data_IF_898993261366
#
_entry.id   IF_898993261366
#
_cell.length_a   1.000
_cell.length_b   1.000
_cell.length_c   1.000
_cell.angle_alpha   90.00
_cell.angle_beta   90.00
_cell.angle_gamma   90.00
#
_symmetry.space_group_name_H-M   'P 1'
#
loop_
_entity.id
_entity.type
_entity.pdbx_description
1 polymer ?
#
# COMPACT_ATOMS: atom_id res chain seq x y z
N UNK A 1 -10.03 37.43 -39.14
CA UNK A 1 -8.94 36.55 -39.20
C UNK A 1 -8.77 36.01 -37.71
N UNK A 2 -9.47 36.29 -36.97
CA UNK A 2 -9.39 36.19 -35.43
C UNK A 2 -10.45 35.11 -35.59
N UNK A 3 -9.93 33.88 -34.95
CA UNK A 3 -11.06 32.75 -33.99
C UNK A 3 -10.29 31.57 -34.06
N UNK A 4 -9.45 30.56 -33.72
CA UNK A 4 -9.66 29.90 -32.71
C UNK A 4 -8.38 29.56 -32.09
N UNK A 5 -8.28 29.97 -31.42
CA UNK A 5 -7.69 29.71 -29.91
C UNK A 5 -9.27 28.91 -28.76
N UNK A 6 -9.32 27.87 -29.39
CA UNK A 6 -10.31 26.85 -28.67
C UNK A 6 -8.94 26.42 -27.86
N UNK A 7 -8.90 26.96 -26.67
CA UNK A 7 -8.48 26.48 -25.34
C UNK A 7 -8.91 24.60 -25.41
N UNK A 8 -8.60 23.86 -25.79
CA UNK A 8 -8.37 22.55 -25.63
C UNK A 8 -8.13 22.64 -23.57
N UNK A 9 -9.24 22.73 -22.86
CA UNK A 9 -9.13 21.94 -21.46
C UNK A 9 -8.51 21.04 -21.78
N UNK A 10 -6.72 20.62 -21.39
CA UNK A 10 -6.78 19.22 -21.03
C UNK A 10 -7.54 18.52 -20.05
N UNK A 11 -8.18 17.77 -20.65
CA UNK A 11 -9.25 16.89 -19.79
C UNK A 11 -8.13 16.29 -18.45
N UNK A 12 -7.81 16.72 -17.45
CA UNK A 12 -6.85 16.24 -16.27
C UNK A 12 -7.89 14.98 -15.79
N UNK A 13 -7.04 13.67 -15.97
CA UNK A 13 -7.16 12.73 -14.97
C UNK A 13 -7.32 12.13 -13.51
N UNK A 14 -8.41 12.21 -12.83
CA UNK A 14 -7.91 12.40 -11.55
C UNK A 14 -8.00 10.78 -10.79
N UNK A 15 -6.98 10.15 -10.62
CA UNK A 15 -6.84 9.41 -9.63
C UNK A 15 -6.83 8.94 -8.05
N UNK A 16 -7.64 8.54 -7.59
CA UNK A 16 -7.62 8.17 -6.30
C UNK A 16 -6.84 6.95 -5.99
N UNK A 17 -5.84 6.33 -4.60
CA UNK A 17 -5.41 5.26 -4.60
C UNK A 17 -5.82 4.97 -2.95
N UNK A 18 -5.51 3.63 -3.10
CA UNK A 18 -5.71 3.28 -1.20
C UNK A 18 -4.66 1.82 -1.37
N UNK A 19 -4.07 1.38 -0.10
CA UNK A 19 -3.58 0.07 -0.41
C UNK A 19 -4.03 -0.60 1.04
N UNK A 20 -3.60 -2.02 1.38
CA UNK A 20 -3.25 -2.53 2.51
C UNK A 20 -4.54 -2.44 3.32
N UNK A 21 -5.49 -2.06 2.74
CA UNK A 21 -7.20 -2.29 3.40
C UNK A 21 -7.59 -3.33 4.73
N UNK A 22 -6.61 -4.03 4.37
CA UNK A 22 -7.33 -5.64 5.75
C UNK A 22 -8.23 -5.36 5.86
N UNK A 23 -9.24 -5.65 4.92
CA UNK A 23 -11.04 -5.60 5.65
C UNK A 23 -11.57 -7.04 6.25
N UNK A 24 -11.54 -7.10 7.30
CA UNK A 24 -12.23 -8.00 8.22
C UNK A 24 -13.65 -7.70 8.45
N UNK A 25 -14.36 -8.55 7.65
CA UNK A 25 -16.03 -8.59 7.78
C UNK A 25 -16.30 -8.74 9.36
N UNK A 26 -17.32 -7.80 10.10
CA UNK A 26 -17.68 -8.24 11.65
C UNK A 26 -19.12 -9.39 11.78
N UNK A 27 -19.05 -9.94 10.46
CA UNK A 27 -19.88 -11.35 10.38
C UNK A 27 -18.74 -12.16 10.94
N UNK A 28 -17.96 -12.63 10.74
CA UNK A 28 -17.05 -13.38 11.65
C UNK A 28 -15.67 -12.96 12.14
N UNK A 29 -16.47 -11.65 13.01
CA UNK A 29 -15.47 -11.50 13.91
C UNK A 29 -16.52 -10.43 14.83
N UNK A 30 -16.59 -10.97 16.37
CA UNK A 30 -17.42 -10.05 17.18
C UNK A 30 -16.31 -8.96 18.22
N UNK A 31 -15.14 -8.77 17.54
CA UNK A 31 -14.29 -7.79 18.69
C UNK A 31 -13.76 -8.57 20.01
N UNK A 32 -14.22 -9.56 20.33
CA UNK A 32 -14.16 -10.60 21.60
C UNK A 32 -12.43 -10.86 21.97
N UNK A 33 -12.17 -11.53 23.45
CA UNK A 33 -10.84 -11.52 23.76
C UNK A 33 -9.70 -12.29 22.81
N UNK A 34 -10.28 -13.48 21.55
CA UNK A 34 -9.59 -13.71 20.68
C UNK A 34 -8.72 -12.97 19.72
N UNK A 35 -9.87 -11.90 19.06
CA UNK A 35 -9.70 -11.04 18.26
C UNK A 35 -8.56 -9.86 19.00
N UNK A 36 -8.97 -9.30 19.89
CA UNK A 36 -8.21 -8.22 20.22
C UNK A 36 -6.57 -9.13 21.04
N UNK A 37 -6.66 -10.58 21.64
CA UNK A 37 -5.25 -11.02 21.86
C UNK A 37 -4.50 -11.04 20.64
N UNK A 38 -5.17 -11.24 19.29
CA UNK A 38 -4.54 -11.37 17.66
C UNK A 38 -3.69 -9.97 17.37
N UNK A 39 -4.61 -8.63 17.16
CA UNK A 39 -4.85 -7.40 16.86
C UNK A 39 -3.47 -6.52 17.85
N UNK A 40 -3.39 -7.31 19.13
CA UNK A 40 -2.01 -6.93 20.14
C UNK A 40 -1.05 -7.39 19.51
N UNK A 41 -1.10 -8.39 19.02
CA UNK A 41 0.67 -9.05 18.40
C UNK A 41 1.10 -8.53 17.24
N UNK A 42 0.08 -7.58 16.34
CA UNK A 42 -0.17 -7.46 15.10
C UNK A 42 0.59 -6.10 15.32
N UNK A 43 0.60 -5.11 13.68
CA UNK A 43 1.85 -4.61 13.48
C UNK A 43 1.09 -3.33 13.39
N UNK A 44 0.24 -3.03 13.62
CA UNK A 44 -0.27 -1.33 14.54
C UNK A 44 -1.11 -1.17 13.17
N UNK A 45 -1.97 -2.30 12.60
CA UNK A 45 -3.38 -1.85 11.80
C UNK A 45 -4.30 -1.74 13.09
N UNK A 46 -5.24 -0.56 13.15
CA UNK A 46 -6.62 -0.15 13.79
C UNK A 46 -8.03 -0.85 12.72
N UNK A 47 -7.09 -2.12 13.93
CA UNK A 47 -8.51 -3.66 13.26
C UNK A 47 -9.94 -3.36 13.60
N UNK A 48 -9.53 -3.21 15.19
CA UNK A 48 -10.78 -2.36 15.75
C UNK A 48 -12.48 -1.57 15.14
N UNK A 49 -11.58 -0.80 14.19
CA UNK A 49 -12.07 0.54 13.44
C UNK A 49 -11.98 0.42 12.02
N UNK A 50 -11.98 -1.32 11.49
CA UNK A 50 -11.41 -1.24 10.44
C UNK A 50 -12.68 -1.32 9.51
N UNK A 51 -13.74 -1.14 9.76
CA UNK A 51 -15.67 -1.21 9.10
C UNK A 51 -15.58 0.27 8.86
N UNK A 52 -15.54 1.06 9.92
CA UNK A 52 -15.35 2.85 9.97
C UNK A 52 -14.23 3.06 9.17
N UNK A 53 -13.42 2.88 9.21
CA UNK A 53 -12.08 3.24 8.00
C UNK A 53 -12.61 3.17 6.68
N UNK A 54 -13.19 1.76 6.19
CA UNK A 54 -13.54 1.87 4.79
C UNK A 54 -14.27 2.27 4.52
N UNK A 55 -15.68 2.17 5.48
CA UNK A 55 -17.01 3.53 4.69
C UNK A 55 -16.44 5.18 5.03
N UNK A 56 -15.77 5.40 6.20
CA UNK A 56 -14.75 6.95 5.59
C UNK A 56 -14.73 7.08 4.48
N UNK A 57 -13.43 6.11 3.60
CA UNK A 57 -12.79 5.82 3.02
C UNK A 57 -14.05 5.90 1.41
N UNK A 58 -14.47 4.94 1.39
CA UNK A 58 -15.88 4.85 0.57
C UNK A 58 -16.73 6.10 0.54
N UNK A 59 -17.10 7.01 1.28
CA UNK A 59 -17.62 8.41 1.82
C UNK A 59 -16.42 9.51 0.86
N UNK A 60 -15.58 9.45 1.29
CA UNK A 60 -14.09 9.99 0.67
C UNK A 60 -14.19 10.12 -0.83
N UNK A 61 -14.42 8.83 -1.55
CA UNK A 61 -14.45 8.84 -2.63
C UNK A 61 -15.79 8.98 -3.69
N UNK A 62 -16.75 8.62 -2.72
CA UNK A 62 -17.72 9.18 -3.14
C UNK A 62 -18.36 10.85 -3.21
N UNK A 63 -17.67 11.69 -2.20
CA UNK A 63 -17.79 13.06 -1.89
C UNK A 63 -16.33 13.63 -3.32
N UNK A 64 -15.43 13.15 -3.51
CA UNK A 64 -14.54 13.79 -4.45
C UNK A 64 -14.40 13.26 -5.44
N UNK A 65 -15.11 12.50 -6.02
CA UNK A 65 -15.55 11.69 -7.68
C UNK A 65 -14.42 12.13 -8.48
N UNK A 66 -13.25 11.17 -7.76
CA UNK A 66 -12.58 10.78 -8.76
C UNK A 66 -12.80 10.16 -9.97
N UNK A 67 -12.20 10.29 -11.43
CA UNK A 67 -12.47 9.37 -12.66
C UNK A 67 -12.29 7.76 -12.17
N UNK A 68 -11.28 8.06 -11.25
CA UNK A 68 -10.61 6.36 -11.20
C UNK A 68 -10.29 6.55 -9.99
N UNK A 69 -10.49 5.21 -9.16
CA UNK A 69 -10.05 4.61 -7.94
C UNK A 69 -8.88 3.16 -8.38
N UNK A 70 -7.65 3.15 -7.76
CA UNK A 70 -7.29 2.26 -7.57
C UNK A 70 -6.47 1.62 -6.26
N UNK A 71 -6.79 0.23 -6.17
CA UNK A 71 -6.42 0.05 -4.92
C UNK A 71 -5.25 -1.33 -5.09
N UNK A 72 -4.34 -1.02 -4.52
CA UNK A 72 -3.04 -1.89 -4.73
C UNK A 72 -3.21 -3.56 -3.86
N UNK A 73 -3.92 -4.03 -3.89
CA UNK A 73 -3.85 -5.15 -2.77
C UNK A 73 -3.61 -5.33 -1.51
N UNK A 74 -3.38 -6.46 -0.70
CA UNK A 74 -4.32 -6.42 0.84
C UNK A 74 -5.78 -5.53 0.89
N UNK A 75 -6.46 -6.45 0.49
CA UNK A 75 -7.98 -6.09 0.26
C UNK A 75 -8.67 -6.51 1.50
N UNK A 76 -8.44 -7.90 1.75
CA UNK A 76 -8.90 -8.48 2.87
C UNK A 76 -8.17 -8.70 4.25
N UNK A 77 -8.26 -8.67 5.64
CA UNK A 77 -7.38 -9.19 6.61
C UNK A 77 -6.61 -10.41 6.85
N UNK A 78 -7.52 -11.62 5.92
CA UNK A 78 -6.45 -13.26 5.67
C UNK A 78 -7.00 -13.83 4.80
N UNK A 79 -7.88 -13.16 3.58
CA UNK A 79 -8.40 -13.78 2.24
C UNK A 79 -9.48 -14.27 2.78
N UNK A 80 -10.51 -13.72 3.90
CA UNK A 80 -12.18 -14.67 4.26
C UNK A 80 -12.67 -13.40 3.22
N UNK A 81 -13.76 -15.50 2.81
CA UNK A 81 -14.13 -15.34 1.78
C UNK A 81 -15.47 -13.91 1.91
N UNK A 82 -15.75 -13.84 3.01
CA UNK A 82 -16.93 -12.99 3.22
C UNK A 82 -16.41 -11.72 3.51
N UNK A 83 -15.54 -11.59 3.66
CA UNK A 83 -14.82 -9.80 3.91
C UNK A 83 -14.82 -9.39 2.49
N UNK A 84 -14.18 -10.64 1.25
CA UNK A 84 -14.00 -9.97 -0.18
C UNK A 84 -15.86 -9.98 -0.82
N UNK A 85 -16.68 -10.64 -0.19
CA UNK A 85 -18.49 -10.38 -0.80
C UNK A 85 -18.68 -8.99 -0.08
N UNK A 86 -18.30 -8.59 1.49
CA UNK A 86 -18.87 -7.44 1.86
C UNK A 86 -18.13 -5.95 1.19
N UNK A 87 -16.74 -6.23 1.18
CA UNK A 87 -16.06 -5.05 0.42
C UNK A 87 -16.36 -5.10 -0.95
N UNK A 88 -16.44 -6.19 -1.82
CA UNK A 88 -16.76 -5.77 -3.48
C UNK A 88 -18.61 -5.32 -3.44
N UNK A 89 -19.34 -5.65 -2.87
CA UNK A 89 -20.39 -4.54 -2.26
C UNK A 89 -20.54 -3.17 -2.40
N UNK A 90 -19.53 -2.27 -1.15
CA UNK A 90 -18.97 -1.13 -0.77
C UNK A 90 -18.49 -0.72 -2.08
N UNK A 91 -17.40 -1.58 -2.97
CA UNK A 91 -17.13 -0.91 -3.82
C UNK A 91 -17.71 -0.85 -5.12
N UNK A 92 -18.58 -1.98 -5.49
CA UNK A 92 -19.55 -1.97 -6.52
C UNK A 92 -20.74 -0.11 -6.56
N UNK A 93 -21.40 -0.09 -5.47
CA UNK A 93 -21.84 0.89 -4.96
C UNK A 93 -20.98 2.17 -5.52
N UNK A 94 -19.96 2.00 -5.47
CA UNK A 94 -18.91 3.06 -5.78
C UNK A 94 -18.87 3.13 -7.32
N UNK A 95 -19.06 1.86 -8.16
CA UNK A 95 -18.73 1.93 -9.79
C UNK A 95 -19.89 2.76 -10.23
N UNK A 96 -21.12 2.50 -9.61
CA UNK A 96 -22.21 2.68 -9.86
C UNK A 96 -22.71 3.98 -9.89
N UNK A 97 -21.98 4.74 -9.42
CA UNK A 97 -21.63 6.18 -9.65
C UNK A 97 -20.93 6.72 -10.49
N UNK A 98 -20.51 5.83 -11.21
CA UNK A 98 -19.26 6.24 -12.79
C UNK A 98 -17.93 6.32 -12.44
N UNK A 99 -17.71 5.73 -11.57
CA UNK A 99 -16.04 5.99 -10.78
C UNK A 99 -15.63 4.55 -11.30
N UNK A 100 -14.59 4.30 -11.90
CA UNK A 100 -13.68 3.16 -12.70
C UNK A 100 -13.02 2.63 -11.62
N UNK A 101 -12.92 1.47 -11.17
CA UNK A 101 -12.44 1.00 -9.91
C UNK A 101 -11.35 0.10 -10.50
N UNK A 102 -10.40 -0.30 -10.21
CA UNK A 102 -9.27 -1.09 -10.58
C UNK A 102 -8.10 -1.76 -9.38
N UNK A 103 -8.12 -3.14 -9.25
CA UNK A 103 -7.58 -3.77 -7.82
C UNK A 103 -6.72 -4.73 -8.98
N UNK A 104 -6.16 -5.39 -7.70
CA UNK A 104 -5.35 -6.79 -8.01
C UNK A 104 -5.39 -6.98 -6.47
N UNK A 105 -4.73 -8.30 -6.08
CA UNK A 105 -5.12 -8.80 -5.15
C UNK A 105 -3.45 -8.69 -4.59
N UNK A 106 -2.91 -8.87 -3.20
CA UNK A 106 -1.94 -9.01 -2.40
C UNK A 106 -2.17 -10.02 -1.70
N UNK A 107 -0.93 -10.31 -0.75
CA UNK A 107 -0.19 -11.55 -0.28
C UNK A 107 -1.63 -12.39 0.73
N UNK A 108 -2.22 -11.29 1.11
CA UNK A 108 -3.02 -11.75 2.25
C UNK A 108 -4.49 -12.22 1.61
N UNK A 109 -4.61 -11.88 0.35
CA UNK A 109 -6.25 -11.95 -0.41
C UNK A 109 -6.24 -13.50 -1.31
N UNK A 110 -5.69 -13.92 -1.09
CA UNK A 110 -6.12 -15.11 -2.01
C UNK A 110 -5.41 -16.57 -1.21
N UNK A 111 -5.89 -17.54 -1.25
CA UNK A 111 -5.94 -18.95 -0.67
C UNK A 111 -4.44 -18.80 0.64
N UNK A 112 -5.24 -17.57 1.79
CA UNK A 112 -4.12 -17.68 2.38
C UNK A 112 -4.78 -18.85 4.04
N UNK A 113 -3.62 -19.37 4.05
CA UNK A 113 -3.55 -20.80 5.14
C UNK A 113 -4.17 -20.10 6.74
N UNK A 114 -4.09 -18.96 6.75
CA UNK A 114 -4.57 -18.54 8.73
C UNK A 114 -5.79 -17.46 8.30
N UNK A 115 -6.80 -18.04 7.20
CA UNK A 115 -8.20 -17.60 7.02
C UNK A 115 -8.69 -17.69 8.44
N UNK A 116 -8.95 -16.78 9.47
CA UNK A 116 -9.80 -17.52 10.29
C UNK A 116 -11.08 -15.96 10.94
N UNK A 117 -12.07 -16.30 11.04
CA UNK A 117 -12.96 -15.90 12.50
C UNK A 117 -12.84 -15.72 13.50
N UNK A 118 -13.54 -15.31 14.74
CA UNK A 118 -12.88 -14.49 16.05
C UNK A 118 -14.42 -14.71 16.16
N UNK A 119 -14.50 -15.54 17.94
CA UNK A 119 -15.99 -15.30 18.53
C UNK A 119 -15.63 -15.66 19.96
N UNK A 120 -15.72 -14.30 21.17
CA UNK A 120 -15.74 -14.70 22.19
C UNK A 120 -13.97 -14.69 22.45
N UNK A 121 -13.58 -15.88 22.64
CA UNK A 121 -12.28 -15.95 22.97
C UNK A 121 -11.50 -17.60 22.03
N UNK A 122 -12.57 -17.82 20.90
CA UNK A 122 -12.49 -19.09 20.19
C UNK A 122 -11.84 -18.33 18.67
N UNK A 123 -11.29 -18.88 18.10
CA UNK A 123 -10.26 -18.50 16.51
C UNK A 123 -10.87 -20.10 15.80
N UNK A 124 -11.54 -19.99 14.43
CA UNK A 124 -12.23 -21.02 13.94
C UNK A 124 -11.63 -20.58 12.68
N UNK A 125 -11.49 -21.62 11.75
CA UNK A 125 -11.27 -21.35 10.25
C UNK A 125 -12.50 -20.73 9.28
N UNK A 126 -12.39 -20.13 8.73
CA UNK A 126 -13.71 -19.83 7.73
C UNK A 126 -13.04 -19.96 6.18
N UNK A 127 -13.86 -19.76 5.46
CA UNK A 127 -13.45 -19.99 3.81
C UNK A 127 -12.60 -18.57 3.61
N UNK A 128 -11.61 -19.12 2.57
CA UNK A 128 -10.94 -18.18 1.81
C UNK A 128 -11.20 -18.01 -0.07
N UNK A 129 -10.98 -17.52 -1.11
CA UNK A 129 -11.12 -17.49 -1.94
C UNK A 129 -9.96 -17.92 -2.69
N UNK A 130 -9.79 -18.28 -4.03
CA UNK A 130 -9.10 -18.86 -5.03
C UNK A 130 -8.47 -17.96 -6.59
N UNK A 131 -8.10 -17.67 -6.95
CA UNK A 131 -7.74 -16.80 -8.20
C UNK A 131 -8.82 -16.39 -8.71
N UNK A 132 -9.42 -17.31 -9.09
CA UNK A 132 -10.66 -17.30 -10.01
C UNK A 132 -12.30 -16.79 -9.32
N UNK A 133 -11.91 -17.12 -7.66
CA UNK A 133 -13.50 -16.67 -7.46
C UNK A 133 -13.45 -15.23 -6.51
N UNK A 134 -11.76 -14.81 -6.68
CA UNK A 134 -11.42 -13.44 -6.37
C UNK A 134 -12.07 -12.21 -7.80
N UNK A 135 -11.53 -12.83 -9.19
CA UNK A 135 -12.04 -12.21 -9.59
C UNK A 135 -13.36 -12.09 -10.21
N UNK A 136 -14.13 -12.72 -10.19
CA UNK A 136 -15.67 -13.61 -10.14
C UNK A 136 -16.20 -12.08 -9.40
N UNK A 137 -15.39 -12.46 -7.74
CA UNK A 137 -16.56 -11.31 -6.67
C UNK A 137 -15.77 -9.78 -7.11
N UNK A 138 -14.51 -9.33 -7.44
CA UNK A 138 -14.25 -7.78 -8.51
C UNK A 138 -14.71 -7.58 -9.30
N UNK A 139 -15.58 -8.42 -10.65
CA UNK A 139 -15.78 -8.27 -11.95
C UNK A 139 -16.13 -7.43 -12.15
N UNK A 140 -16.86 -6.25 -11.26
CA UNK A 140 -16.87 -4.80 -11.88
C UNK A 140 -15.80 -3.89 -11.65
N UNK A 141 -14.42 -4.56 -11.13
CA UNK A 141 -13.60 -3.96 -10.84
C UNK A 141 -12.19 -4.07 -11.27
N UNK A 142 -12.48 -3.72 -12.63
CA UNK A 142 -10.97 -3.56 -13.93
C UNK A 142 -11.60 -5.29 -14.54
N UNK A 143 -11.61 -6.09 -13.96
CA UNK A 143 -11.59 -7.44 -14.79
C UNK A 143 -12.47 -7.35 -15.94
N UNK A 144 -13.80 -6.82 -15.58
CA UNK A 144 -14.85 -6.90 -17.03
C UNK A 144 -14.61 -5.63 -17.83
N UNK A 145 -13.71 -4.85 -17.82
CA UNK A 145 -13.17 -3.95 -18.66
C UNK A 145 -11.77 -3.83 -19.22
N UNK A 146 -10.84 -4.97 -18.87
CA UNK A 146 -9.37 -5.18 -19.16
C UNK A 146 -9.32 -5.27 -20.97
N UNK A 147 -8.55 -5.17 -21.58
CA UNK A 147 -8.03 -5.09 -22.80
C UNK A 147 -7.45 -6.15 -23.23
N UNK A 148 -6.34 -5.83 -22.14
CA UNK A 148 -4.97 -7.23 -22.04
C UNK A 148 -5.67 -8.43 -20.85
N UNK A 149 -5.10 -9.46 -20.75
CA UNK A 149 -5.23 -10.38 -19.30
C UNK A 149 -3.85 -11.33 -20.26
N UNK A 150 -3.26 -11.38 -18.73
CA UNK A 150 -2.59 -12.62 -18.69
C UNK A 150 -3.17 -13.57 -17.76
N UNK A 151 -3.24 -14.72 -18.59
CA UNK A 151 -3.93 -15.97 -17.47
C UNK A 151 -3.01 -16.70 -16.14
N UNK A 152 -2.08 -16.45 -16.80
CA UNK A 152 -0.68 -17.18 -16.03
C UNK A 152 -0.68 -16.57 -15.13
N UNK A 153 -0.30 -15.34 -14.89
CA UNK A 153 -0.43 -14.49 -13.38
C UNK A 153 -1.84 -13.74 -12.86
N UNK A 154 -2.63 -13.26 -13.55
CA UNK A 154 -3.98 -12.42 -13.38
C UNK A 154 -3.46 -11.19 -13.90
N UNK A 155 -2.80 -10.69 -14.20
CA UNK A 155 -1.76 -9.40 -14.88
C UNK A 155 -3.11 -9.21 -15.54
N UNK A 156 -3.31 -8.02 -16.11
CA UNK A 156 -4.54 -7.20 -17.06
C UNK A 156 -3.86 -6.06 -17.26
N UNK A 157 -4.24 -5.22 -18.32
CA UNK A 157 -4.23 -3.87 -18.67
C UNK A 157 -5.43 -3.11 -19.16
N UNK A 158 -5.74 -2.34 -18.73
CA UNK A 158 -7.01 -1.41 -18.88
C UNK A 158 -6.77 0.08 -19.59
N UNK A 159 -7.39 0.19 -20.65
CA UNK A 159 -7.24 1.90 -21.09
C UNK A 159 -7.82 2.98 -20.08
N UNK A 160 -7.42 3.92 -19.93
CA UNK A 160 -7.98 5.22 -19.36
C UNK A 160 -8.67 5.83 -20.16
N UNK A 161 -7.48 6.52 -20.85
CA UNK A 161 -7.56 7.96 -22.08
C UNK A 161 -7.26 6.77 -23.06
N UNK A 162 -7.37 7.89 -23.92
CA UNK A 162 -6.87 7.47 -25.42
C UNK A 162 -5.26 7.47 -25.35
N UNK A 163 -4.65 8.09 -24.65
CA UNK A 163 -2.53 8.23 -24.13
C UNK A 163 -2.35 7.76 -23.15
N UNK A 164 -3.12 6.79 -22.00
CA UNK A 164 -3.07 6.98 -20.66
C UNK A 164 -3.39 5.15 -20.48
N UNK A 165 -2.18 4.12 -20.42
CA UNK A 165 -2.91 2.83 -19.44
C UNK A 165 -2.76 2.99 -18.32
N UNK A 166 -3.54 1.95 -17.88
CA UNK A 166 -2.84 1.36 -16.57
C UNK A 166 -2.67 -0.44 -16.79
N UNK A 167 -1.25 -0.85 -16.09
CA UNK A 167 -0.91 -1.86 -16.06
C UNK A 167 -1.30 -2.05 -14.67
N UNK A 168 -1.80 -3.49 -14.49
CA UNK A 168 -1.84 -4.03 -12.99
C UNK A 168 -1.30 -5.00 -13.21
N UNK A 169 -0.39 -5.09 -12.46
CA UNK A 169 0.59 -6.40 -12.77
C UNK A 169 0.43 -7.45 -11.17
N UNK A 170 0.06 -8.40 -11.62
CA UNK A 170 -0.67 -9.56 -9.88
C UNK A 170 0.42 -10.55 -10.14
N UNK A 171 1.41 -10.44 -9.20
CA UNK A 171 2.36 -11.50 -8.61
C UNK A 171 1.98 -12.18 -7.48
N UNK A 172 0.60 -12.57 -6.95
CA UNK A 172 -0.22 -13.13 -5.86
C UNK A 172 -0.93 -13.84 -6.11
N UNK A 173 -1.36 -14.09 -7.63
CA UNK A 173 -3.03 -14.83 -7.79
C UNK A 173 -2.83 -16.54 -7.99
N UNK A 174 -1.67 -17.00 -8.75
CA UNK A 174 -1.27 -18.22 -8.70
C UNK A 174 0.62 -17.93 -8.58
N UNK A 175 1.02 -17.25 -7.98
CA UNK A 175 2.42 -17.73 -7.40
C UNK A 175 2.26 -16.82 -6.14
N UNK A 176 3.85 -16.70 -5.46
CA UNK A 176 4.07 -15.96 -4.30
C UNK A 176 5.05 -15.19 -5.02
N UNK A 177 4.62 -13.81 -5.09
CA UNK A 177 5.87 -12.77 -5.15
C UNK A 177 6.60 -12.57 -6.14
N UNK A 178 6.19 -13.75 -7.86
CA UNK A 178 6.91 -13.02 -8.21
C UNK A 178 6.11 -13.60 -10.11
N UNK A 179 6.77 -13.54 -11.16
CA UNK A 179 6.53 -13.66 -12.47
C UNK A 179 7.06 -15.29 -13.16
N UNK A 180 6.33 -15.66 -14.00
CA UNK A 180 6.52 -16.86 -14.40
C UNK A 180 7.19 -16.31 -16.26
N UNK A 181 7.63 -17.40 -16.80
CA UNK A 181 7.67 -16.73 -18.04
C UNK A 181 6.99 -16.41 -18.85
N UNK A 182 5.84 -17.39 -18.81
CA UNK A 182 4.70 -17.10 -20.16
C UNK A 182 4.03 -15.57 -19.73
N UNK A 183 3.94 -15.24 -18.12
CA UNK A 183 3.81 -14.19 -18.03
C UNK A 183 4.87 -13.06 -18.15
N UNK A 184 5.59 -12.83 -18.32
CA UNK A 184 6.97 -12.39 -18.67
C UNK A 184 6.56 -11.82 -20.49
N UNK A 185 6.60 -12.55 -21.49
CA UNK A 185 6.17 -12.70 -22.40
C UNK A 185 4.95 -11.89 -22.98
N UNK A 186 3.90 -12.18 -21.94
CA UNK A 186 2.90 -11.72 -21.97
C UNK A 186 2.71 -9.84 -22.13
N UNK A 187 3.93 -10.22 -20.73
CA UNK A 187 4.22 -8.11 -20.42
C UNK A 187 4.41 -7.50 -21.40
N UNK A 188 5.74 -8.21 -22.03
CA UNK A 188 6.55 -7.52 -23.18
C UNK A 188 5.38 -7.17 -24.24
N UNK A 189 4.81 -8.44 -24.69
CA UNK A 189 3.86 -8.20 -25.81
C UNK A 189 2.68 -6.94 -25.63
N UNK A 190 2.35 -7.28 -24.12
CA UNK A 190 1.58 -5.84 -24.02
C UNK A 190 1.75 -4.47 -24.00
N UNK A 191 3.08 -4.30 -23.39
CA UNK A 191 3.66 -3.16 -23.72
C UNK A 191 4.34 -2.31 -25.38
N UNK A 192 4.32 -3.54 -25.70
CA UNK A 192 5.13 -3.39 -27.12
C UNK A 192 3.98 -2.86 -28.21
N UNK A 193 2.49 -3.39 -27.87
CA UNK A 193 1.55 -2.67 -28.41
C UNK A 193 0.51 -1.32 -28.07
N UNK A 194 1.14 -1.39 -26.96
CA UNK A 194 0.43 -0.24 -26.28
C UNK A 194 1.90 1.24 -26.57
N UNK A 195 2.78 0.89 -26.52
CA UNK A 195 4.21 1.86 -27.04
C UNK A 195 3.91 1.92 -28.34
N UNK A 196 3.62 0.80 -29.31
CA UNK A 196 3.11 1.50 -30.92
C UNK A 196 2.31 2.63 -30.85
N UNK A 197 1.20 2.63 -30.04
CA UNK A 197 0.21 3.74 -29.54
C UNK A 197 0.21 4.80 -29.40
N UNK A 198 1.57 5.23 -29.27
CA UNK A 198 2.52 6.19 -28.45
C UNK A 198 1.65 6.79 -27.05
N UNK A 199 1.24 5.95 -26.71
CA UNK A 199 0.53 6.16 -25.12
C UNK A 199 1.40 5.65 -23.54
N UNK A 200 0.89 6.35 -22.57
CA UNK A 200 1.53 6.32 -21.71
C UNK A 200 1.47 5.12 -20.76
N UNK A 201 2.10 4.52 -19.71
CA UNK A 201 1.47 3.66 -18.84
C UNK A 201 1.47 3.87 -17.39
N UNK A 202 1.17 3.83 -16.51
CA UNK A 202 1.07 4.01 -14.99
C UNK A 202 0.96 2.33 -14.69
N UNK A 203 1.85 1.71 -14.23
CA UNK A 203 2.01 0.43 -13.45
C UNK A 203 1.57 0.33 -12.04
N UNK A 204 1.14 -0.64 -11.57
CA UNK A 204 0.84 -1.34 -10.42
C UNK A 204 1.47 -2.70 -9.73
N UNK A 205 1.82 -2.72 -8.89
CA UNK A 205 1.90 -4.29 -8.32
C UNK A 205 1.56 -4.07 -7.00
N UNK A 206 1.30 -5.12 -6.26
CA UNK A 206 1.36 -5.10 -4.67
C UNK A 206 2.86 -4.63 -3.57
N UNK A 207 3.51 -6.24 -4.13
CA UNK A 207 5.55 -5.96 -3.59
C UNK A 207 5.79 -5.05 -4.23
N UNK A 208 6.65 -4.45 -4.21
CA UNK A 208 7.51 -3.50 -4.25
C UNK A 208 8.63 -3.52 -5.51
N UNK A 209 8.86 -2.86 -6.58
CA UNK A 209 9.43 -3.47 -7.58
C UNK A 209 11.11 -3.03 -7.50
N UNK A 210 11.22 -2.00 -6.65
CA UNK A 210 12.50 -1.24 -6.26
C UNK A 210 12.54 -1.32 -4.68
N UNK A 211 14.42 -1.41 -4.54
CA UNK A 211 14.80 -1.56 -3.14
C UNK A 211 14.49 -0.45 -1.84
N UNK A 212 13.22 -0.70 -1.16
CA UNK A 212 12.76 0.88 -0.12
C UNK A 212 13.26 1.02 1.02
N UNK A 213 14.11 -0.32 1.36
CA UNK A 213 15.13 -0.40 2.39
C UNK A 213 15.68 -1.82 2.65
N UNK A 214 17.06 -1.85 2.42
CA UNK A 214 18.05 -2.95 2.44
C UNK A 214 17.77 -4.19 3.58
N UNK A 215 17.02 -3.52 4.54
CA UNK A 215 16.41 -4.64 5.50
C UNK A 215 15.50 -5.64 5.01
N UNK A 216 14.56 -5.22 4.00
CA UNK A 216 13.10 -5.69 3.95
C UNK A 216 13.32 -6.01 2.16
N UNK A 217 14.19 -6.72 1.73
CA UNK A 217 14.01 -7.51 0.28
C UNK A 217 13.21 -8.60 0.15
N UNK A 218 13.67 -9.54 1.02
CA UNK A 218 13.19 -11.04 0.89
C UNK A 218 11.35 -11.16 1.53
N UNK A 219 11.10 -10.95 0.38
CA UNK A 219 9.37 -11.35 0.83
C UNK A 219 8.77 -9.60 0.48
N UNK A 220 9.56 -8.74 0.61
CA UNK A 220 8.61 -7.34 0.02
C UNK A 220 9.19 -7.04 -1.36
N UNK A 221 10.35 -7.32 -1.70
CA UNK A 221 10.13 -7.25 -3.16
C UNK A 221 9.69 -8.32 -4.08
N UNK A 222 9.16 -8.11 -5.15
CA UNK A 222 9.21 -8.76 -6.16
C UNK A 222 10.47 -9.66 -6.78
N UNK A 223 10.62 -10.97 -6.61
CA UNK A 223 11.88 -11.99 -6.80
C UNK A 223 12.55 -11.47 -8.25
N UNK A 224 11.57 -11.27 -9.19
CA UNK A 224 12.65 -10.87 -10.39
C UNK A 224 12.27 -9.76 -11.30
N UNK A 225 12.34 -8.63 -9.45
CA UNK A 225 12.05 -7.14 -10.31
C UNK A 225 12.70 -7.06 -10.85
N UNK A 226 14.09 -6.61 -10.98
CA UNK A 226 15.51 -6.85 -12.36
C UNK A 226 14.78 -6.58 -13.51
N UNK A 227 14.20 -7.84 -14.10
CA UNK A 227 13.91 -8.24 -15.32
C UNK A 227 12.19 -7.19 -15.59
N UNK A 228 11.62 -7.14 -14.70
CA UNK A 228 10.37 -6.17 -15.11
C UNK A 228 11.07 -4.53 -15.34
N UNK A 229 11.76 -4.07 -14.10
CA UNK A 229 12.41 -3.01 -14.38
C UNK A 229 12.86 -2.74 -15.62
N UNK A 230 13.70 -3.52 -16.34
CA UNK A 230 14.67 -3.62 -17.26
C UNK A 230 13.77 -3.90 -18.87
N UNK A 231 12.46 -3.91 -18.47
CA UNK A 231 10.79 -4.10 -19.40
C UNK A 231 10.42 -3.32 -19.32
N UNK A 232 10.30 -2.22 -18.62
CA UNK A 232 9.74 -1.18 -18.16
C UNK A 232 10.75 0.13 -18.79
N UNK A 233 11.88 0.14 -18.39
CA UNK A 233 12.49 0.92 -19.32
C UNK A 233 12.82 0.76 -20.76
N UNK A 234 12.64 -0.12 -21.37
CA UNK A 234 12.80 -0.25 -22.71
C UNK A 234 11.25 -0.62 -23.21
N UNK A 235 9.99 0.08 -22.58
CA UNK A 235 8.79 0.46 -23.21
C UNK A 235 8.22 2.01 -22.84
N UNK A 236 9.53 2.63 -21.88
CA UNK A 236 9.13 3.89 -21.09
C UNK A 236 8.20 4.18 -20.10
N UNK A 237 7.99 3.11 -19.48
CA UNK A 237 7.11 3.14 -18.11
C UNK A 237 7.84 3.76 -17.53
N UNK A 238 7.51 5.25 -16.38
CA UNK A 238 8.31 6.03 -15.86
C UNK A 238 7.78 5.75 -14.55
N UNK A 239 6.43 5.60 -13.88
CA UNK A 239 5.82 5.43 -13.20
C UNK A 239 5.39 3.60 -12.36
N UNK A 240 5.88 3.56 -11.23
CA UNK A 240 5.40 2.01 -10.69
C UNK A 240 4.83 2.51 -9.36
N UNK A 241 3.42 2.13 -9.12
CA UNK A 241 2.90 2.11 -7.51
C UNK A 241 2.80 1.46 -7.20
N UNK A 242 3.21 0.81 -5.99
CA UNK A 242 2.75 -0.24 -4.79
C UNK A 242 2.68 0.06 -3.48
N UNK A 243 2.35 -1.12 -2.59
CA UNK A 243 2.02 -0.82 -1.02
C UNK A 243 2.92 -1.92 -0.17
N UNK A 244 1.84 -2.94 0.65
CA UNK A 244 2.52 -4.14 1.48
C UNK A 244 3.69 -3.60 2.10
N UNK A 245 4.48 -2.53 2.01
CA UNK A 245 5.63 -2.13 3.44
C UNK A 245 4.39 -1.35 4.29
N UNK A 246 3.77 -0.73 3.74
CA UNK A 246 2.73 -0.06 4.90
C UNK A 246 3.35 1.42 4.90
N UNK A 247 4.52 1.92 4.71
CA UNK A 247 4.89 3.09 4.29
C UNK A 247 4.92 3.75 3.19
N UNK A 248 5.30 5.09 3.25
CA UNK A 248 4.98 6.08 2.41
C UNK A 248 6.42 6.61 1.82
N UNK A 249 6.63 6.09 0.82
CA UNK A 249 8.17 6.30 -0.08
C UNK A 249 8.07 6.28 -1.05
N UNK A 250 9.47 6.58 -1.64
CA UNK A 250 9.78 7.22 -2.72
C UNK A 250 10.94 6.65 -3.51
N UNK A 251 11.01 5.90 -4.47
CA UNK A 251 12.45 4.94 -4.88
C UNK A 251 12.89 5.96 -6.16
N UNK A 252 13.88 6.16 -7.06
CA UNK A 252 14.10 5.99 -8.28
C UNK A 252 15.32 5.50 -8.38
N UNK A 253 15.12 4.45 -10.17
CA UNK A 253 16.11 4.21 -10.72
C UNK A 253 15.63 4.26 -12.42
N UNK A 254 15.61 3.17 -13.15
CA UNK A 254 15.48 3.12 -14.52
C UNK A 254 13.76 3.87 -14.71
N UNK A 255 13.16 3.08 -13.36
CA UNK A 255 11.54 3.46 -13.12
C UNK A 255 11.91 4.48 -11.59
N UNK A 256 10.55 5.52 -12.01
CA UNK A 256 10.15 5.71 -9.99
C UNK A 256 9.10 4.89 -9.44
N UNK A 257 8.99 4.66 -8.78
CA UNK A 257 8.20 3.33 -7.41
C UNK A 257 7.55 5.19 -6.55
N UNK A 258 6.61 4.95 -5.89
CA UNK A 258 5.94 5.32 -4.85
C UNK A 258 5.02 3.97 -4.78
N UNK A 259 5.88 3.64 -2.87
CA UNK A 259 4.84 2.80 -2.02
C UNK A 259 3.80 3.99 -1.48
N UNK A 260 2.92 3.46 -1.44
CA UNK A 260 1.58 4.29 -0.69
C UNK A 260 1.56 3.42 0.56
N UNK A 261 1.27 4.19 1.54
CA UNK A 261 1.21 3.92 3.25
C UNK A 261 0.14 3.14 3.08
N UNK A 262 -0.36 1.95 4.00
CA UNK A 262 -1.29 1.42 4.73
C UNK A 262 -2.39 2.22 4.87
N UNK A 263 -4.01 2.07 4.01
CA UNK A 263 -5.04 2.66 4.95
C UNK A 263 -5.72 2.22 6.56
N UNK A 264 -5.07 1.34 6.80
CA UNK A 264 -5.56 0.39 7.93
C UNK A 264 -3.90 1.00 8.64
N UNK A 265 -2.94 1.55 8.95
CA UNK A 265 -2.44 1.93 10.01
C UNK A 265 -1.81 3.55 9.98
N UNK A 266 -1.80 3.70 10.79
CA UNK A 266 -1.46 5.65 11.03
C UNK A 266 -0.28 6.02 10.56
N UNK A 267 -0.65 6.70 9.44
CA UNK A 267 -1.56 8.19 9.63
C UNK A 267 -2.96 7.37 8.70
N UNK A 268 -3.01 6.36 8.34
CA UNK A 268 -4.17 6.00 7.27
C UNK A 268 -4.39 7.20 5.91
N UNK A 269 -3.66 7.01 5.18
CA UNK A 269 -3.10 7.17 4.06
C UNK A 269 -4.13 6.38 3.08
N UNK A 270 -4.23 7.71 2.07
CA UNK A 270 -4.88 7.54 0.81
C UNK A 270 -4.13 8.46 -0.65
N UNK A 271 -3.58 8.41 -1.38
CA UNK A 271 -3.37 8.98 -2.46
C UNK A 271 -4.30 9.19 -3.65
N UNK A 272 -3.74 10.59 -3.84
CA UNK A 272 -4.36 10.78 -5.21
C UNK A 272 -3.14 11.50 -5.97
N UNK A 273 -3.08 11.36 -7.50
CA UNK A 273 -2.78 11.37 -8.86
C UNK A 273 -3.81 12.14 -9.53
N UNK A 274 -2.69 13.31 -10.32
CA UNK A 274 -3.15 14.20 -11.47
C UNK A 274 -2.24 13.71 -12.64
N UNK A 275 -3.29 13.60 -13.52
CA UNK A 275 -2.63 12.84 -15.04
C UNK A 275 -3.12 14.01 -16.19
N UNK A 276 -2.08 15.03 -16.58
CA UNK A 276 -2.38 15.79 -17.59
C UNK A 276 -1.92 15.77 -18.89
N UNK A 277 -1.63 14.68 -19.12
CA UNK A 277 -0.58 14.39 -20.52
C UNK A 277 0.36 14.22 -20.83
N UNK A 278 0.92 15.12 -19.71
CA UNK A 278 2.67 15.06 -20.14
C UNK A 278 3.30 14.85 -18.38
N UNK A 279 2.12 14.83 -17.35
CA UNK A 279 3.11 14.26 -16.10
C UNK A 279 1.86 13.60 -15.40
N UNK A 280 2.64 12.56 -14.54
CA UNK A 280 1.68 12.80 -13.00
C UNK A 280 1.94 13.40 -11.75
N UNK A 281 1.31 14.01 -11.13
CA UNK A 281 1.22 14.78 -9.89
C UNK A 281 0.94 13.96 -8.81
N UNK A 282 1.66 13.31 -8.13
CA UNK A 282 0.75 12.34 -6.99
C UNK A 282 1.09 13.64 -5.43
N UNK A 283 0.32 13.55 -4.42
CA UNK A 283 0.35 13.47 -3.44
C UNK A 283 -0.62 12.51 -2.85
N UNK A 284 0.27 12.59 -1.34
CA UNK A 284 -0.89 11.59 0.07
C UNK A 284 -1.85 12.14 0.57
N UNK A 285 -2.76 12.08 1.71
CA UNK A 285 -3.71 12.87 2.56
C UNK A 285 -4.29 11.50 3.42
N UNK A 286 -4.24 12.21 4.78
CA UNK A 286 -4.62 11.15 6.01
C UNK A 286 -6.24 11.11 5.30
N UNK A 287 -6.76 9.85 5.97
CA UNK A 287 -8.70 9.55 6.01
C UNK A 287 -8.93 10.18 7.30
N UNK A 288 -10.04 10.91 7.32
CA UNK A 288 -10.93 11.42 8.71
C UNK A 288 -11.82 10.46 8.70
N UNK A 289 -12.06 9.86 10.09
CA UNK A 289 -13.23 8.96 10.55
C UNK A 289 -13.75 9.99 11.38
N UNK A 290 -14.94 10.62 10.84
CA UNK A 290 -15.33 11.13 11.92
C UNK A 290 -16.56 10.62 12.72
N UNK A 291 -16.93 8.98 12.24
CA UNK A 291 -17.87 8.61 12.92
C UNK A 291 -17.45 7.84 14.43
N UNK A 292 -16.03 8.39 14.77
CA UNK A 292 -14.99 7.34 15.91
C UNK A 292 -14.24 8.79 16.34
N UNK A 293 -14.68 8.84 17.56
CA UNK A 293 -14.31 10.08 18.37
C UNK A 293 -12.57 9.83 18.40
N UNK A 294 -11.44 10.92 18.41
CA UNK A 294 -10.26 10.87 18.87
C UNK A 294 -9.34 10.04 17.71
N UNK A 295 -10.27 9.60 16.47
CA UNK A 295 -9.62 8.41 15.85
C UNK A 295 -7.80 8.46 15.49
N UNK A 296 -8.04 9.79 14.88
CA UNK A 296 -6.39 10.29 14.86
C UNK A 296 -5.64 10.06 16.33
N UNK A 297 -6.45 9.91 17.72
CA UNK A 297 -5.21 10.11 18.47
C UNK A 297 -5.41 8.13 18.74
N UNK A 298 -6.36 7.66 18.00
CA UNK A 298 -6.48 6.00 18.63
C UNK A 298 -5.68 5.70 17.71
N UNK A 299 -5.51 5.71 16.33
CA UNK A 299 -4.45 5.16 15.18
C UNK A 299 -3.10 5.73 16.02
N UNK A 300 -2.79 6.56 16.17
CA UNK A 300 -1.50 6.71 16.68
C UNK A 300 -0.88 5.82 17.74
N UNK A 301 -2.07 5.45 18.86
CA UNK A 301 -1.29 4.79 20.12
C UNK A 301 -1.28 3.57 19.76
N UNK A 302 -2.19 3.36 18.89
CA UNK A 302 -1.91 1.66 18.29
C UNK A 302 -0.75 1.73 17.63
N UNK A 303 -0.07 2.24 16.53
CA UNK A 303 1.31 2.32 16.04
C UNK A 303 1.96 2.72 16.73
N UNK A 304 2.15 3.32 18.06
CA UNK A 304 3.30 3.15 18.70
C UNK A 304 3.30 2.67 19.77
N UNK A 305 2.41 2.16 20.22
CA UNK A 305 2.13 0.99 20.89
C UNK A 305 2.85 -0.62 20.15
N UNK A 306 3.10 -0.40 18.96
CA UNK A 306 4.32 -1.15 18.33
C UNK A 306 5.41 -1.34 19.08
N UNK A 307 5.88 -0.22 18.98
CA UNK A 307 7.01 0.36 18.56
C UNK A 307 7.85 -0.40 20.42
N UNK A 308 6.76 0.80 20.86
CA UNK A 308 7.05 0.20 22.54
C UNK A 308 7.04 -0.76 23.07
N UNK A 309 6.24 -2.02 22.31
CA UNK A 309 6.26 -3.88 22.72
C UNK A 309 7.47 -4.06 22.38
N UNK A 310 7.96 -3.73 21.33
CA UNK A 310 9.41 -4.33 20.68
C UNK A 310 10.45 -3.32 21.42
N UNK A 311 10.55 -2.30 21.61
CA UNK A 311 11.26 -1.43 22.75
C UNK A 311 11.48 -2.19 23.85
N UNK A 312 10.51 -2.37 24.48
CA UNK A 312 10.38 -3.28 26.14
C UNK A 312 11.57 -4.38 25.63
N UNK A 313 10.88 -5.40 24.99
CA UNK A 313 11.38 -6.38 24.70
C UNK A 313 12.77 -6.49 24.91
N UNK A 314 13.38 -5.56 24.03
CA UNK A 314 15.33 -5.42 23.15
C UNK A 314 15.86 -4.83 24.80
N UNK A 315 15.33 -3.75 25.31
CA UNK A 315 15.88 -3.01 26.41
C UNK A 315 15.55 -3.87 27.63
N UNK A 316 15.31 -5.41 27.82
CA UNK A 316 15.34 -5.94 28.67
C UNK A 316 16.52 -7.33 28.57
N UNK A 317 16.87 -7.21 26.77
CA UNK A 317 18.16 -8.50 26.40
C UNK A 317 19.20 -7.66 27.89
N UNK A 318 20.14 -8.84 27.29
CA UNK A 318 21.76 -8.36 27.62
C UNK A 318 22.14 -7.80 27.44
N UNK A 319 21.49 -7.18 26.12
CA UNK A 319 22.91 -6.03 24.87
C UNK A 319 22.75 -4.48 25.71
N UNK A 320 21.44 -4.49 26.11
CA UNK A 320 21.08 -3.25 27.30
C UNK A 320 20.94 -3.52 28.41
N UNK A 321 21.44 -4.29 29.01
CA UNK A 321 20.89 -4.45 30.13
C UNK A 321 21.75 -3.24 31.32
N UNK A 322 22.86 -3.14 30.69
CA UNK A 322 23.76 -2.06 31.39
C UNK A 322 23.62 -0.47 31.11
N UNK A 323 22.69 -0.23 30.37
CA UNK A 323 22.06 1.08 29.78
C UNK A 323 21.45 1.69 30.92
N UNK A 324 21.64 3.02 30.88
CA UNK A 324 20.99 3.78 31.54
C UNK A 324 19.32 4.20 31.74
N UNK A 325 18.80 4.13 32.41
CA UNK A 325 17.30 4.17 31.83
C UNK A 325 16.80 5.39 31.38
N UNK A 326 17.43 6.48 31.90
CA UNK A 326 17.39 7.62 31.06
C UNK A 326 17.98 7.72 29.80
N UNK A 327 18.79 7.12 28.89
CA UNK A 327 19.32 7.24 27.61
C UNK A 327 18.70 5.78 27.20
N UNK A 328 18.06 4.61 27.59
CA UNK A 328 16.78 3.81 27.51
C UNK A 328 15.71 5.09 26.98
N UNK A 329 15.03 5.72 27.70
CA UNK A 329 14.18 6.75 27.39
C UNK A 329 14.63 7.76 26.14
N UNK A 330 15.31 8.13 26.36
CA UNK A 330 15.77 8.81 25.29
C UNK A 330 15.77 8.04 23.77
N UNK A 331 16.65 7.05 23.81
CA UNK A 331 16.65 6.09 22.66
C UNK A 331 14.99 5.60 21.92
N UNK A 332 14.51 5.29 23.12
CA UNK A 332 13.05 4.89 23.19
C UNK A 332 12.08 6.21 22.07
N UNK A 333 12.03 7.56 22.58
CA UNK A 333 11.19 8.24 22.49
C UNK A 333 11.92 8.22 20.30
N UNK A 334 13.28 8.67 20.69
CA UNK A 334 13.56 9.19 19.03
C UNK A 334 13.42 7.42 17.95
N UNK A 335 13.23 6.04 18.84
CA UNK A 335 12.91 5.22 17.84
C UNK A 335 11.27 5.58 17.38
N UNK A 336 10.42 5.55 18.50
CA UNK A 336 9.09 6.33 17.73
C UNK A 336 8.91 6.98 16.94
N UNK A 337 9.06 7.84 17.23
CA UNK A 337 9.28 9.47 16.24
C UNK A 337 9.93 9.46 14.84
N UNK A 338 10.85 8.81 14.82
CA UNK A 338 11.26 8.43 13.59
C UNK A 338 10.72 7.29 12.65
N UNK A 339 10.32 6.04 13.58
CA UNK A 339 9.34 5.07 12.86
C UNK A 339 8.00 5.70 12.62
N UNK A 340 7.38 7.02 13.39
CA UNK A 340 5.97 7.81 12.80
C UNK A 340 6.28 8.09 11.75
N UNK A 341 7.33 8.96 11.31
CA UNK A 341 7.80 9.84 10.49
C UNK A 341 8.10 9.27 9.09
N UNK A 342 8.41 7.77 9.03
CA UNK A 342 9.31 6.90 7.98
C UNK A 342 7.94 6.28 7.62
N UNK A 343 6.83 6.10 8.27
CA UNK A 343 5.70 5.54 7.78
C UNK A 343 4.44 6.20 7.18
N UNK A 344 4.79 7.53 7.47
CA UNK A 344 4.05 8.66 6.85
C UNK A 344 4.74 9.35 5.80
N UNK A 345 5.86 9.05 6.18
CA UNK A 345 6.33 9.45 4.87
C UNK A 345 6.87 11.20 4.61
N UNK A 346 7.36 10.90 6.41
CA UNK A 346 6.81 12.69 6.80
C UNK A 346 8.33 13.17 7.19
N UNK A 347 8.97 14.38 6.97
CA UNK A 347 10.13 14.92 7.19
C UNK A 347 10.04 14.67 8.24
N UNK A 348 11.54 13.81 9.11
CA UNK A 348 11.22 14.24 10.90
C UNK A 348 12.49 15.34 11.33
N UNK A 349 11.76 15.84 12.26
CA UNK A 349 11.90 16.87 12.62
C UNK A 349 12.77 16.04 14.26
N UNK A 350 14.68 16.28 14.13
CA UNK A 350 15.07 15.75 15.05
C UNK A 350 15.43 16.75 16.48
N UNK A 351 15.22 17.88 15.76
CA UNK A 351 15.47 18.79 17.44
C UNK A 351 14.65 18.09 18.92
N UNK A 352 15.86 17.81 20.05
CA UNK A 352 15.10 17.25 21.18
C UNK A 352 15.20 15.71 20.91
N UNK A 353 15.60 15.45 19.80
CA UNK A 353 15.97 13.87 19.56
C UNK A 353 17.38 13.56 19.51
N UNK A 354 17.93 14.28 19.14
CA UNK A 354 19.37 14.29 18.88
C UNK A 354 20.49 13.08 19.44
N UNK A 355 20.19 13.36 20.84
CA UNK A 355 20.95 12.23 21.68
C UNK A 355 20.42 10.66 21.63
N UNK A 356 19.23 10.98 21.33
CA UNK A 356 18.68 9.78 21.48
C UNK A 356 19.18 8.67 20.23
N UNK A 357 19.29 9.52 18.90
CA UNK A 357 19.59 9.18 17.65
C UNK A 357 21.24 8.90 17.92
N UNK A 358 22.34 9.45 18.13
CA UNK A 358 23.38 9.28 18.31
C UNK A 358 23.67 7.90 19.47
N UNK A 359 22.84 7.87 20.60
CA UNK A 359 22.98 6.97 21.49
C UNK A 359 22.56 5.22 20.20
N UNK A 360 21.39 5.34 19.59
CA UNK A 360 21.41 4.36 18.81
C UNK A 360 22.64 4.04 17.71
N UNK A 361 23.09 5.24 17.18
CA UNK A 361 24.62 4.96 15.72
C UNK A 361 25.21 4.40 16.71
N UNK A 362 25.79 4.69 18.04
CA UNK A 362 27.02 3.83 18.74
C UNK A 362 26.52 2.30 19.18
N UNK A 363 25.10 2.52 19.20
CA UNK A 363 24.81 0.19 19.52
C UNK A 363 25.15 -0.43 18.48
N UNK A 364 26.07 -1.88 19.28
CA UNK A 364 26.61 -2.76 18.92
C UNK A 364 24.79 -3.32 17.63
N UNK A 365 25.81 -3.72 16.49
CA UNK A 365 25.08 -4.07 15.40
C UNK A 365 23.85 -5.62 16.01
N UNK A 366 22.73 -4.91 16.08
CA UNK A 366 21.09 -5.35 16.37
C UNK A 366 20.38 -5.42 15.59
N UNK A 367 18.82 -6.44 15.37
CA UNK A 367 18.40 -5.92 14.31
C UNK A 367 17.38 -4.39 14.56
N UNK A 368 17.37 -3.97 15.88
CA UNK A 368 16.79 -2.37 15.69
C UNK A 368 17.96 -1.42 15.49
N UNK A 369 18.56 -1.75 15.87
CA UNK A 369 19.91 -0.27 15.46
C UNK A 369 20.25 0.21 14.18
N UNK A 370 20.51 -1.41 13.20
CA UNK A 370 20.28 -1.86 12.03
C UNK A 370 18.80 -1.10 11.49
N UNK A 371 17.74 -1.34 12.03
CA UNK A 371 16.67 -1.05 11.72
C UNK A 371 16.73 0.95 11.45
N UNK A 372 16.77 1.22 12.46
CA UNK A 372 17.35 3.02 12.66
C UNK A 372 18.55 3.40 11.38
N UNK A 373 19.51 2.76 11.64
CA UNK A 373 20.31 2.62 10.05
C UNK A 373 19.93 3.15 9.30
N UNK A 374 18.95 2.38 8.73
CA UNK A 374 18.39 2.00 7.43
C UNK A 374 16.94 2.84 6.98
N UNK A 375 16.62 3.93 7.89
CA UNK A 375 15.42 4.53 8.05
C UNK A 375 16.20 5.79 8.07
N UNK A 376 17.50 6.41 8.35
CA UNK A 376 18.00 7.72 9.04
C UNK A 376 18.28 8.90 7.33
N UNK A 377 18.67 8.42 6.19
CA UNK A 377 18.44 8.81 5.27
C UNK A 377 16.93 9.44 4.90
N UNK A 378 16.50 8.39 4.46
CA UNK A 378 14.85 8.58 4.37
C UNK A 378 14.20 9.50 5.23
N UNK A 379 14.02 9.58 6.27
CA UNK A 379 13.52 10.01 7.07
C UNK A 379 13.50 12.18 7.04
N UNK A 380 14.56 12.01 6.23
CA UNK A 380 15.23 13.74 6.40
C UNK A 380 14.35 14.02 4.58
N UNK A 381 13.61 13.19 4.11
CA UNK A 381 13.01 13.69 2.85
C UNK A 381 11.90 13.29 2.95
N UNK A 382 11.12 14.81 1.67
CA UNK A 382 9.66 14.89 1.54
C UNK A 382 9.57 13.27 0.93
N UNK A 383 8.24 12.42 1.01
CA UNK A 383 7.96 11.60 0.47
C UNK A 383 6.32 11.37 0.18
N UNK A 384 5.84 12.43 0.80
CA UNK A 384 4.28 12.92 0.37
C UNK A 384 4.09 12.92 -1.34
N UNK A 385 5.07 13.41 -1.27
CA UNK A 385 4.34 14.73 -2.88
C UNK A 385 5.36 13.89 -4.09
N UNK A 386 5.00 14.07 -5.50
CA UNK A 386 6.14 13.50 -6.67
C UNK A 386 5.37 13.86 -7.84
N UNK A 387 5.97 14.25 -8.76
CA UNK A 387 6.06 14.70 -9.55
C UNK A 387 7.20 14.34 -10.97
N UNK A 388 6.18 13.79 -11.79
CA UNK A 388 7.34 12.97 -13.18
C UNK A 388 7.03 13.75 -14.18
N UNK A 389 7.42 14.22 -15.17
CA UNK A 389 7.62 14.57 -16.68
C UNK A 389 7.85 13.21 -17.75
N UNK A 390 6.73 12.97 -18.36
CA UNK A 390 6.60 11.90 -19.06
C UNK A 390 7.38 11.92 -20.36
#
# INVERSE_FOLDING_TARGET
>A
MIERLLCMSEETLRIMIATDLHYLSKKINDGGEAFANTIAKGDGKVMMYIEEIIEAFCDEVRKRRPDVLILLGDLSFNGEKISHIELSKKLEKIVETGISVYLIPGNHDINYERCFGFCDNEIYKVDSVNAEEFREIYAACGYKQMDYFDKYSGSYVSKLTDDLYLLMLDTNSYFSNYLCEESFDWLERALEEISKKGANILAVSHQNLLEQNFMFTEGFMIKNAERIEEIYGKYNVKLNLSGHMHIQHIEKNIVSEIVTSSLAVSPNHFANIIYDGNSFEYWTECLNVDTVEDFVSISKQEFEGVGSRQLTKLFNTHTFENEDEADKNKMGRAFIKMNESYFAGEIFDAEGFEEGIRLWEEQPECFTSLYIKSILDSVFKEQNKFKIEL
#
